data_IF_315973341170
#
_entry.id   IF_315973341170
#
_cell.length_a   1.000
_cell.length_b   1.000
_cell.length_c   1.000
_cell.angle_alpha   90.00
_cell.angle_beta   90.00
_cell.angle_gamma   90.00
#
_symmetry.space_group_name_H-M   'P 1'
#
loop_
_entity.id
_entity.type
_entity.pdbx_description
1 polymer ?
#
# COMPACT_ATOMS: atom_id res chain seq x y z
N UNK A 1 22.03 56.34 -3.89
CA UNK A 1 21.92 55.00 -2.81
C UNK A 1 20.70 54.28 -3.10
N UNK A 2 19.30 54.02 -4.07
CA UNK A 2 19.09 52.58 -3.48
C UNK A 2 19.43 51.53 -4.60
N UNK A 3 20.38 50.94 -5.49
CA UNK A 3 20.69 50.30 -5.82
C UNK A 3 21.41 49.25 -5.19
N UNK A 4 22.03 49.35 -3.60
CA UNK A 4 21.96 48.33 -2.58
C UNK A 4 21.82 47.64 -1.88
N UNK A 5 20.62 48.10 -1.76
CA UNK A 5 19.45 48.02 -0.58
C UNK A 5 18.64 46.28 -1.47
N UNK A 6 18.78 46.89 -2.79
CA UNK A 6 17.81 45.64 -3.60
C UNK A 6 18.10 44.56 -3.64
N UNK A 7 19.55 44.71 -3.51
CA UNK A 7 20.19 43.16 -3.88
C UNK A 7 20.18 42.51 -2.10
N UNK A 8 20.45 43.52 -1.03
CA UNK A 8 20.74 42.21 0.06
C UNK A 8 18.98 41.90 0.37
N UNK A 9 18.18 42.59 -0.42
CA UNK A 9 16.32 42.11 -0.11
C UNK A 9 16.05 40.90 -0.44
N UNK A 10 17.02 40.69 -1.90
CA UNK A 10 16.60 39.59 -2.63
C UNK A 10 17.39 38.18 -1.90
N UNK A 11 18.72 38.66 -1.50
CA UNK A 11 19.29 37.67 -0.65
C UNK A 11 18.52 37.03 0.42
N UNK A 12 18.10 37.99 1.48
CA UNK A 12 16.84 37.70 2.63
C UNK A 12 15.82 36.79 2.30
N UNK A 13 15.03 37.39 1.32
CA UNK A 13 14.44 36.17 0.97
C UNK A 13 14.49 35.07 0.32
N UNK A 14 15.67 35.23 -0.74
CA UNK A 14 16.34 34.05 -1.37
C UNK A 14 16.47 32.50 -0.17
N UNK A 15 17.07 33.15 1.18
CA UNK A 15 17.37 32.84 2.29
C UNK A 15 16.00 31.89 3.07
N UNK A 16 14.84 32.61 2.98
CA UNK A 16 13.15 33.00 3.71
C UNK A 16 13.20 31.37 2.55
N UNK A 17 12.94 31.64 1.55
CA UNK A 17 12.32 30.98 0.83
C UNK A 17 13.03 29.07 0.92
N UNK A 18 14.44 29.09 1.10
CA UNK A 18 15.09 28.32 1.00
C UNK A 18 14.77 27.17 2.64
N UNK A 19 14.65 28.66 3.73
CA UNK A 19 14.26 27.92 5.08
C UNK A 19 13.20 26.96 5.02
N UNK A 20 12.27 28.25 4.32
CA UNK A 20 10.89 27.62 4.51
C UNK A 20 10.42 26.20 3.45
N UNK A 21 10.89 26.10 1.96
CA UNK A 21 11.26 24.84 1.44
C UNK A 21 12.60 24.29 2.21
N UNK A 22 12.63 23.78 2.93
CA UNK A 22 13.69 23.18 4.05
C UNK A 22 12.98 22.25 5.11
N UNK A 23 12.06 23.03 5.53
CA UNK A 23 11.24 22.81 6.60
C UNK A 23 9.78 22.23 6.01
N UNK A 24 9.64 22.48 4.80
CA UNK A 24 8.50 21.78 3.92
C UNK A 24 9.00 20.34 3.62
N UNK A 25 10.33 20.32 2.97
CA UNK A 25 10.59 19.22 2.53
C UNK A 25 10.34 18.19 3.83
N UNK A 26 11.20 18.46 4.96
CA UNK A 26 11.56 17.60 6.23
C UNK A 26 10.16 17.35 6.54
N UNK A 27 8.77 18.34 6.41
CA UNK A 27 7.74 17.80 6.96
C UNK A 27 7.02 16.50 6.37
N UNK A 28 7.52 17.13 4.67
CA UNK A 28 6.65 15.81 4.13
C UNK A 28 7.44 14.42 4.23
N UNK A 29 8.55 14.31 4.05
CA UNK A 29 9.56 13.25 4.47
C UNK A 29 8.85 12.85 5.93
N UNK A 30 8.95 13.32 7.33
CA UNK A 30 8.40 13.03 8.30
C UNK A 30 7.19 12.33 7.88
N UNK A 31 5.96 12.70 7.48
CA UNK A 31 4.89 12.45 6.91
C UNK A 31 5.02 11.08 6.33
N UNK A 32 5.76 11.01 5.18
CA UNK A 32 5.98 9.60 4.54
C UNK A 32 6.67 8.75 5.24
N UNK A 33 7.58 9.06 6.21
CA UNK A 33 8.10 7.89 6.76
C UNK A 33 7.26 7.38 8.27
N UNK A 34 6.46 8.22 8.84
CA UNK A 34 6.06 8.09 9.86
C UNK A 34 4.62 7.63 9.47
N UNK A 35 4.27 7.09 7.98
CA UNK A 35 2.92 7.02 7.67
C UNK A 35 2.96 5.25 7.81
N UNK A 36 1.59 4.78 8.48
CA UNK A 36 1.65 3.38 8.62
C UNK A 36 1.44 2.40 7.69
N UNK A 37 2.03 1.03 7.62
CA UNK A 37 1.50 0.76 6.42
C UNK A 37 0.60 0.28 6.24
N UNK A 38 -0.61 0.20 4.81
CA UNK A 38 -1.35 -0.11 4.63
C UNK A 38 -1.92 -0.94 5.17
N UNK A 39 -3.70 -1.01 5.44
CA UNK A 39 -3.95 -2.17 6.20
C UNK A 39 -4.01 -3.42 5.35
N UNK A 40 -3.44 -4.77 5.50
CA UNK A 40 -3.53 -5.67 5.00
C UNK A 40 -4.81 -6.12 3.72
N UNK A 41 -5.76 -5.71 4.65
CA UNK A 41 -7.42 -5.80 3.98
C UNK A 41 -7.24 -5.39 2.28
N UNK A 42 -7.13 -3.62 2.13
CA UNK A 42 -7.01 -3.19 1.37
C UNK A 42 -5.61 -3.77 0.36
N UNK A 43 -4.42 -3.72 0.68
CA UNK A 43 -3.71 -3.85 -0.45
C UNK A 43 -4.60 -5.63 -1.04
N UNK A 44 -4.75 -6.64 -0.49
CA UNK A 44 -5.43 -7.74 -0.86
C UNK A 44 -6.33 -7.43 -1.96
N UNK A 45 -7.05 -6.50 -1.27
CA UNK A 45 -8.37 -6.40 -2.41
C UNK A 45 -8.13 -5.74 -3.56
N UNK A 46 -6.68 -4.50 -3.41
CA UNK A 46 -6.29 -3.92 -4.60
C UNK A 46 -5.45 -4.90 -5.58
N UNK A 47 -4.63 -6.22 -4.73
CA UNK A 47 -4.46 -7.03 -5.41
C UNK A 47 -5.09 -8.10 -6.22
N UNK A 48 -6.40 -8.44 -5.63
CA UNK A 48 -7.25 -9.73 -5.91
C UNK A 48 -7.67 -9.03 -7.56
N UNK A 49 -7.66 -10.37 -8.82
CA UNK A 49 -8.38 -9.82 -9.76
C UNK A 49 -9.22 -10.84 -9.99
N UNK A 50 -10.10 -11.97 -8.87
CA UNK A 50 -10.97 -12.56 -9.34
C UNK A 50 -10.99 -13.75 -8.29
N UNK A 51 -11.73 -14.81 -8.10
CA UNK A 51 -11.79 -15.97 -7.79
C UNK A 51 -12.20 -16.97 -8.56
N UNK A 52 -10.82 -17.96 -8.76
CA UNK A 52 -11.67 -18.83 -9.37
C UNK A 52 -12.02 -20.39 -8.79
N UNK A 53 -13.00 -21.42 -9.08
CA UNK A 53 -13.28 -22.37 -8.73
C UNK A 53 -13.54 -23.60 -9.29
N UNK A 54 -12.60 -24.38 -9.19
CA UNK A 54 -12.42 -26.04 -9.78
C UNK A 54 -14.06 -26.65 -10.19
N UNK A 55 -14.31 -27.00 -11.37
CA UNK A 55 -15.73 -27.28 -11.55
C UNK A 55 -15.44 -28.68 -10.87
N UNK A 56 -14.83 -29.64 -10.74
CA UNK A 56 -14.31 -30.74 -11.09
C UNK A 56 -14.02 -31.36 -9.33
N UNK A 57 -13.22 -30.39 -8.62
CA UNK A 57 -13.13 -30.77 -6.71
C UNK A 57 -14.22 -29.73 -6.02
N UNK A 58 -15.01 -28.45 -6.74
CA UNK A 58 -15.57 -27.49 -5.95
C UNK A 58 -14.87 -26.54 -5.21
N UNK A 59 -12.83 -26.66 -5.17
CA UNK A 59 -12.14 -25.83 -4.52
C UNK A 59 -12.04 -24.51 -4.91
N UNK A 60 -11.84 -23.35 -3.75
CA UNK A 60 -12.06 -22.01 -4.45
C UNK A 60 -10.44 -21.40 -4.31
N UNK A 61 -10.10 -20.55 -5.15
CA UNK A 61 -8.88 -20.05 -5.07
C UNK A 61 -8.93 -18.21 -5.46
N UNK A 62 -8.50 -17.28 -4.38
CA UNK A 62 -8.20 -16.45 -5.10
C UNK A 62 -6.80 -15.89 -6.19
N UNK A 63 -7.51 -15.55 -7.36
CA UNK A 63 -6.40 -15.27 -7.93
C UNK A 63 -5.77 -13.50 -7.76
N UNK A 64 -4.70 -13.65 -7.56
CA UNK A 64 -3.64 -12.36 -6.90
C UNK A 64 -2.42 -12.06 -7.28
N UNK A 65 -2.77 -10.61 -7.79
CA UNK A 65 -1.52 -10.20 -8.49
C UNK A 65 -0.60 -10.24 -7.33
N UNK A 66 0.85 -10.50 -7.97
CA UNK A 66 2.21 -10.12 -7.28
C UNK A 66 2.10 -8.64 -7.05
N UNK A 67 2.51 -8.39 -6.38
CA UNK A 67 3.20 -6.64 -6.13
C UNK A 67 4.20 -6.70 -6.42
N UNK A 68 5.25 -7.99 -5.69
CA UNK A 68 6.68 -8.00 -5.84
C UNK A 68 7.51 -8.51 -6.96
N UNK A 69 6.43 -9.20 -8.21
CA UNK A 69 6.81 -9.66 -9.13
C UNK A 69 7.18 -8.32 -10.27
N UNK A 70 8.29 -8.27 -10.73
CA UNK A 70 8.81 -7.45 -12.27
C UNK A 70 7.51 -6.91 -13.31
N UNK A 71 6.39 -7.83 -13.22
CA UNK A 71 5.53 -8.01 -14.50
C UNK A 71 4.44 -8.48 -13.97
N UNK A 72 3.05 -8.57 -14.49
CA UNK A 72 1.63 -8.66 -14.38
C UNK A 72 1.64 -10.05 -13.78
N UNK A 73 2.29 -11.01 -13.00
CA UNK A 73 2.18 -11.90 -12.54
C UNK A 73 0.69 -12.06 -11.81
N UNK A 74 -0.15 -13.06 -11.84
CA UNK A 74 -1.09 -13.57 -10.92
C UNK A 74 -0.70 -14.62 -10.72
N UNK A 75 -0.44 -14.82 -9.05
CA UNK A 75 -1.16 -16.09 -8.67
C UNK A 75 -1.94 -16.41 -8.26
N UNK A 76 -2.45 -18.08 -8.02
CA UNK A 76 -3.81 -18.30 -7.94
C UNK A 76 -3.33 -18.85 -6.30
N UNK A 77 -4.09 -18.67 -5.28
CA UNK A 77 -3.86 -18.59 -3.99
C UNK A 77 -5.11 -19.67 -3.40
N UNK A 78 -4.46 -20.43 -2.63
CA UNK A 78 -5.64 -21.39 -1.37
C UNK A 78 -6.12 -21.30 -0.04
N UNK A 79 -6.61 -21.70 0.07
CA UNK A 79 -6.66 -21.75 1.68
C UNK A 79 -5.31 -22.45 2.20
N UNK A 80 -4.98 -21.71 2.88
CA UNK A 80 -3.16 -21.91 4.09
C UNK A 80 -1.95 -21.58 3.21
N UNK A 81 -2.07 -20.50 2.19
CA UNK A 81 -1.52 -19.83 1.39
C UNK A 81 -0.89 -18.60 1.83
N UNK A 82 0.26 -17.79 1.98
CA UNK A 82 0.73 -16.68 2.59
C UNK A 82 0.86 -15.82 1.35
N UNK A 83 0.26 -14.17 2.06
CA UNK A 83 0.24 -12.53 1.55
C UNK A 83 0.79 -12.25 2.32
N UNK A 84 1.78 -10.91 1.28
CA UNK A 84 2.30 -10.30 2.07
C UNK A 84 3.34 -10.54 3.09
N UNK A 85 3.28 -9.72 4.21
CA UNK A 85 3.59 -9.36 5.15
C UNK A 85 3.35 -11.32 6.66
N UNK A 86 3.23 -12.43 5.90
CA UNK A 86 2.62 -13.75 6.36
C UNK A 86 1.86 -13.68 6.48
N UNK A 87 0.92 -13.16 5.53
CA UNK A 87 -1.02 -13.35 5.77
C UNK A 87 -1.56 -14.09 5.82
N UNK A 88 -1.80 -15.47 6.15
CA UNK A 88 -2.69 -16.95 6.35
C UNK A 88 -3.74 -16.64 5.41
N UNK A 89 -3.90 -16.80 4.53
CA UNK A 89 -5.43 -17.53 3.91
C UNK A 89 -6.11 -18.45 4.68
N UNK A 90 -6.94 -18.22 5.47
CA UNK A 90 -7.62 -19.02 6.34
C UNK A 90 -9.23 -19.58 5.63
N UNK A 91 -9.74 -18.48 5.11
CA UNK A 91 -10.73 -19.09 4.45
C UNK A 91 -11.25 -18.35 2.86
N UNK A 92 -11.31 -19.32 2.19
CA UNK A 92 -12.08 -18.34 0.71
C UNK A 92 -13.34 -18.61 0.59
N UNK A 93 -14.28 -17.72 0.69
CA UNK A 93 -15.97 -18.01 0.16
C UNK A 93 -16.03 -17.09 -1.00
N UNK A 94 -17.25 -18.03 -1.25
CA UNK A 94 -17.55 -16.83 -2.68
C UNK A 94 -17.87 -14.82 -2.73
N UNK A 95 -17.91 -14.94 -1.17
CA UNK A 95 -17.98 -13.14 -1.53
C UNK A 95 -16.89 -12.54 -0.21
N UNK A 96 -15.75 -13.24 0.44
CA UNK A 96 -14.92 -12.86 1.12
C UNK A 96 -13.71 -13.69 1.56
N UNK A 97 -12.71 -13.37 1.74
CA UNK A 97 -11.23 -13.85 1.72
C UNK A 97 -10.79 -13.74 3.25
N UNK A 98 -10.84 -14.56 4.32
CA UNK A 98 -10.25 -14.04 5.80
C UNK A 98 -9.00 -14.72 5.53
N UNK A 99 -8.09 -13.66 6.28
CA UNK A 99 -6.76 -13.43 6.28
C UNK A 99 -6.40 -13.33 7.91
N UNK A 100 -5.48 -14.54 8.03
CA UNK A 100 -5.23 -14.75 9.71
C UNK A 100 -3.41 -14.30 10.00
N UNK A 101 -3.09 -13.59 10.69
CA UNK A 101 -1.58 -13.57 11.29
C UNK A 101 -1.70 -13.67 12.92
N UNK A 102 -1.21 -15.03 13.34
CA UNK A 102 -1.44 -15.19 14.94
C UNK A 102 -2.89 -14.95 15.52
N UNK A 103 -3.16 -14.00 16.01
CA UNK A 103 -4.15 -13.80 16.56
C UNK A 103 -4.89 -12.53 15.95
N UNK A 104 -4.08 -12.20 14.68
CA UNK A 104 -5.22 -10.91 14.23
C UNK A 104 -5.75 -11.42 12.54
N UNK A 105 -6.93 -11.10 12.74
CA UNK A 105 -7.62 -11.83 11.55
C UNK A 105 -8.71 -10.26 11.01
N UNK A 106 -7.88 -10.51 9.30
CA UNK A 106 -9.13 -9.72 8.84
C UNK A 106 -9.55 -10.22 7.14
N UNK A 107 -10.85 -9.88 7.41
CA UNK A 107 -12.26 -10.09 6.45
C UNK A 107 -12.52 -9.07 5.41
N UNK A 108 -11.94 -9.80 3.93
CA UNK A 108 -11.68 -9.30 3.12
C UNK A 108 -12.69 -9.61 2.37
N UNK A 109 -14.07 -8.30 2.42
CA UNK A 109 -14.83 -8.93 0.66
C UNK A 109 -15.14 -8.51 -0.41
N UNK A 110 -14.92 -9.31 -1.36
CA UNK A 110 -14.73 -9.23 -2.63
C UNK A 110 -15.70 -8.42 -3.54
N UNK A 111 -17.02 -8.48 -2.88
CA UNK A 111 -17.79 -7.18 -3.67
C UNK A 111 -18.22 -6.13 -2.27
N UNK A 112 -18.37 -4.71 -2.94
CA UNK A 112 -18.63 -3.62 -1.97
C UNK A 112 -17.47 -2.74 -1.87
#
# INVERSE_FOLDING_TARGET
MFAKARRSFGISIGILLLGFMAIGVALVYRVMRDAPPPDVAVVFKQALRGVERDPATGSVAALVRDPAAPGPQIRSMVVGDRFGDDWRIEEITEYAVTLRKGRETRVVRLYG
#
